data_IF_601448894976
#
_entry.id   IF_601448894976
#
_cell.length_a   1.000
_cell.length_b   1.000
_cell.length_c   1.000
_cell.angle_alpha   90.00
_cell.angle_beta   90.00
_cell.angle_gamma   90.00
#
_symmetry.space_group_name_H-M   'P 1'
#
loop_
_entity.id
_entity.type
_entity.pdbx_description
1 polymer ?
#
# COMPACT_ATOMS: atom_id res chain seq x y z
N UNK A 1 -22.84 6.17 -13.76
CA UNK A 1 -22.90 7.00 -12.09
C UNK A 1 -21.62 7.29 -12.56
N UNK A 2 -21.40 9.16 -12.01
CA UNK A 2 -20.82 9.40 -11.68
C UNK A 2 -19.49 8.60 -10.60
N UNK A 3 -18.35 9.02 -10.99
CA UNK A 3 -16.96 8.19 -10.25
C UNK A 3 -17.39 8.71 -8.64
N UNK A 4 -17.55 8.30 -7.42
CA UNK A 4 -17.07 7.60 -6.41
C UNK A 4 -15.62 8.13 -5.99
N UNK A 5 -15.43 9.30 -5.08
CA UNK A 5 -13.40 9.73 -5.26
C UNK A 5 -13.97 10.15 -3.77
N UNK A 6 -13.29 8.98 -2.89
CA UNK A 6 -12.73 9.30 -1.14
C UNK A 6 -11.18 10.36 -1.71
N UNK A 7 -11.44 11.74 -1.16
CA UNK A 7 -10.45 12.73 -1.78
C UNK A 7 -9.96 13.43 -0.49
N UNK A 8 -8.78 13.02 -0.03
CA UNK A 8 -7.99 13.83 1.10
C UNK A 8 -6.61 14.52 0.56
N UNK A 9 -6.56 15.84 0.96
CA UNK A 9 -5.76 16.94 0.66
C UNK A 9 -5.76 17.73 2.23
N UNK A 10 -4.32 17.87 2.60
CA UNK A 10 -3.57 16.39 2.82
C UNK A 10 -4.73 16.16 4.11
N UNK A 11 -4.51 14.68 3.63
CA UNK A 11 -5.01 13.90 5.23
C UNK A 11 -4.83 14.08 6.55
N UNK A 12 -5.18 13.84 7.64
CA UNK A 12 -4.70 14.24 8.93
C UNK A 12 -3.81 12.73 9.37
N UNK A 13 -4.32 11.59 9.00
CA UNK A 13 -3.61 10.25 9.01
C UNK A 13 -3.30 9.39 7.34
N UNK A 14 -2.90 9.18 7.02
CA UNK A 14 -3.00 7.75 6.19
C UNK A 14 -1.49 6.72 6.36
N UNK A 15 -2.48 5.56 6.58
CA UNK A 15 -1.46 4.97 6.89
C UNK A 15 -1.60 3.54 6.09
N UNK A 16 -0.88 2.19 6.18
CA UNK A 16 -1.26 0.99 6.26
C UNK A 16 -1.05 0.73 7.26
N UNK A 17 -1.94 -0.67 7.35
CA UNK A 17 -2.35 -2.06 8.58
C UNK A 17 -2.49 -2.87 7.88
N UNK A 18 -2.67 -4.00 8.80
CA UNK A 18 -3.35 -4.77 9.25
C UNK A 18 -4.62 -5.74 10.18
N UNK A 19 -5.28 -6.11 9.46
CA UNK A 19 -6.62 -7.37 10.62
C UNK A 19 -6.19 -8.30 10.71
N UNK A 20 -6.25 -9.51 11.74
CA UNK A 20 -5.77 -10.61 11.56
C UNK A 20 -4.77 -11.17 11.91
N UNK A 21 -4.99 -12.32 12.02
CA UNK A 21 -3.52 -13.71 12.43
C UNK A 21 -2.22 -13.12 11.38
N UNK A 22 -1.28 -12.96 11.47
CA UNK A 22 0.10 -13.54 10.77
C UNK A 22 -0.08 -14.99 9.73
N UNK A 23 -0.26 -15.11 8.10
CA UNK A 23 -0.54 -15.94 7.26
C UNK A 23 -2.28 -15.76 6.80
N UNK A 24 -3.21 -14.83 7.58
CA UNK A 24 -4.09 -14.82 7.31
C UNK A 24 -4.47 -13.21 7.71
N UNK A 25 -3.39 -12.43 7.68
CA UNK A 25 -4.17 -10.70 7.38
C UNK A 25 -4.68 -10.55 5.60
N UNK A 26 -5.39 -9.36 6.39
CA UNK A 26 -5.98 -8.52 5.34
C UNK A 26 -5.45 -7.28 5.25
N UNK A 27 -4.34 -6.37 4.31
CA UNK A 27 -4.26 -5.54 4.29
C UNK A 27 -5.14 -4.56 4.15
N UNK A 28 -4.66 -2.87 4.61
CA UNK A 28 -6.03 -1.75 4.24
C UNK A 28 -5.13 -0.93 4.09
N UNK A 29 -5.24 0.14 3.53
CA UNK A 29 -5.09 1.59 3.58
C UNK A 29 -6.23 2.76 4.12
N UNK A 30 -5.73 3.30 5.19
CA UNK A 30 -6.68 3.71 5.35
C UNK A 30 -6.70 5.60 5.46
N UNK A 31 -7.26 6.43 5.40
CA UNK A 31 -7.12 7.80 5.04
C UNK A 31 -8.00 8.26 5.98
N UNK A 32 -7.57 9.22 7.03
CA UNK A 32 -8.67 10.37 7.62
C UNK A 32 -8.55 11.20 7.73
N UNK A 33 -9.62 12.64 8.04
CA UNK A 33 -9.22 13.90 8.09
C UNK A 33 -10.97 14.28 8.75
N UNK A 34 -10.47 15.36 9.37
CA UNK A 34 -12.19 15.60 10.36
C UNK A 34 -12.74 14.70 10.89
N UNK A 35 -12.65 13.49 11.37
CA UNK A 35 -13.62 12.33 11.28
C UNK A 35 -14.11 11.65 10.64
N UNK A 36 -13.68 11.95 9.55
CA UNK A 36 -13.98 11.29 8.58
C UNK A 36 -13.09 10.14 7.59
N UNK A 37 -13.29 8.23 7.99
CA UNK A 37 -12.51 7.60 7.77
C UNK A 37 -12.88 6.64 6.46
N UNK A 38 -11.71 6.38 5.75
CA UNK A 38 -11.89 5.21 4.58
C UNK A 38 -10.87 4.53 4.46
N UNK A 39 -11.75 3.30 4.68
CA UNK A 39 -10.37 1.81 4.67
C UNK A 39 -10.59 1.35 2.98
N UNK A 40 -9.50 1.08 2.15
CA UNK A 40 -9.80 0.13 1.13
C UNK A 40 -8.55 -1.21 1.64
N UNK A 41 -9.16 -2.31 1.41
CA UNK A 41 -8.80 -3.62 1.00
C UNK A 41 -7.37 -3.78 -0.04
N UNK A 42 -6.56 -4.58 0.20
CA UNK A 42 -5.59 -4.83 -0.95
C UNK A 42 -4.82 -5.93 -0.21
N UNK A 43 -3.72 -6.14 -1.12
CA UNK A 43 -2.79 -7.64 -1.59
C UNK A 43 -1.63 -7.25 -0.81
N UNK A 44 -0.80 -7.76 0.40
CA UNK A 44 0.43 -7.29 0.83
C UNK A 44 1.33 -6.93 -0.23
N UNK A 45 1.76 -7.47 -1.29
CA UNK A 45 2.20 -7.41 -2.46
C UNK A 45 1.90 -5.80 -3.26
N UNK A 46 0.92 -5.54 -3.32
CA UNK A 46 0.15 -3.74 -3.32
C UNK A 46 0.97 -3.28 -2.63
N UNK A 47 0.63 -3.05 -0.94
CA UNK A 47 1.36 -2.58 -0.01
C UNK A 47 2.64 -2.30 -0.43
N UNK A 48 3.73 -3.89 -0.16
CA UNK A 48 4.85 -3.85 -0.80
C UNK A 48 5.67 -2.69 -2.11
N UNK A 49 4.78 -3.22 -3.30
CA UNK A 49 5.02 -2.43 -4.26
C UNK A 49 5.05 -0.54 -4.11
N UNK A 50 3.65 -0.11 -3.15
CA UNK A 50 3.53 0.92 -3.10
C UNK A 50 4.30 1.70 -2.62
N UNK A 51 4.93 0.84 -1.28
CA UNK A 51 5.49 1.72 -0.13
C UNK A 51 7.00 1.82 -1.45
N UNK A 52 7.49 1.11 -1.73
CA UNK A 52 8.79 1.13 -3.05
C UNK A 52 8.70 2.25 -4.09
N UNK A 53 7.16 2.66 -4.46
CA UNK A 53 7.40 3.74 -5.32
C UNK A 53 7.62 4.49 -5.24
N UNK A 54 6.55 4.58 -3.80
CA UNK A 54 6.74 5.96 -3.20
C UNK A 54 8.31 6.44 -2.85
N UNK A 55 9.09 5.99 -2.34
CA UNK A 55 10.20 6.23 -2.13
C UNK A 55 11.11 6.45 -3.24
N UNK A 56 11.25 5.44 -4.26
CA UNK A 56 12.12 5.58 -5.47
C UNK A 56 11.18 7.66 -6.15
N UNK A 57 10.35 6.99 -6.23
CA UNK A 57 10.04 8.91 -6.70
C UNK A 57 10.00 9.89 -5.52
N UNK A 58 10.02 9.72 -4.76
CA UNK A 58 10.55 11.04 -3.75
C UNK A 58 12.24 11.40 -3.88
N UNK A 59 12.63 10.28 -3.89
CA UNK A 59 14.66 10.30 -4.40
C UNK A 59 14.48 10.39 -5.79
N UNK A 60 13.87 10.53 -6.68
CA UNK A 60 13.82 10.97 -7.93
C UNK A 60 13.83 12.20 -7.69
N UNK A 61 12.80 12.86 -7.37
CA UNK A 61 12.48 14.61 -6.83
C UNK A 61 13.20 14.97 -6.01
N UNK A 62 13.90 14.45 -4.89
CA UNK A 62 14.87 14.98 -4.45
C UNK A 62 16.45 15.31 -5.70
N UNK A 63 17.19 14.43 -6.09
CA UNK A 63 17.83 14.08 -7.07
C UNK A 63 17.93 15.54 -8.43
N UNK A 64 16.48 15.82 -8.41
CA UNK A 64 16.57 16.55 -10.24
C UNK A 64 15.67 17.86 -9.16
N UNK A 65 15.58 17.95 -8.14
CA UNK A 65 15.78 19.21 -7.34
C UNK A 65 16.69 19.85 -7.07
N UNK A 66 18.29 19.14 -6.95
CA UNK A 66 19.28 19.26 -6.33
C UNK A 66 19.55 19.50 -5.31
N UNK A 67 18.77 18.94 -4.82
CA UNK A 67 18.19 19.08 -2.57
C UNK A 67 17.58 20.64 -2.47
N UNK A 68 16.90 21.18 -2.89
CA UNK A 68 16.32 22.42 -3.16
C UNK A 68 14.71 21.62 -2.29
N UNK A 69 13.98 20.44 -2.89
CA UNK A 69 13.04 19.85 -2.51
C UNK A 69 13.10 19.81 -1.00
N UNK A 70 11.56 20.52 -0.17
CA UNK A 70 11.34 19.72 1.10
C UNK A 70 11.27 18.48 1.38
N UNK A 71 11.60 17.31 0.51
CA UNK A 71 11.21 15.83 0.49
C UNK A 71 12.42 15.68 1.29
N UNK A 72 12.17 15.30 2.46
CA UNK A 72 13.14 14.37 3.60
C UNK A 72 14.21 13.26 2.97
N UNK A 73 15.21 13.01 3.03
CA UNK A 73 15.54 11.48 2.47
C UNK A 73 15.41 10.23 3.57
N UNK A 74 15.02 10.79 4.66
CA UNK A 74 14.63 9.78 5.75
C UNK A 74 12.93 10.06 6.34
N UNK A 75 12.30 9.52 6.60
CA UNK A 75 10.83 9.51 7.44
C UNK A 75 11.21 10.32 8.89
N UNK A 76 10.72 11.58 9.04
CA UNK A 76 10.94 11.85 10.18
C UNK A 76 10.18 11.80 11.31
N UNK A 77 11.13 11.79 12.36
CA UNK A 77 10.33 10.65 13.42
C UNK A 77 9.06 11.03 14.40
N UNK A 78 8.91 12.34 14.11
CA UNK A 78 7.57 13.23 14.39
C UNK A 78 6.33 12.88 13.92
N UNK A 79 6.13 11.93 12.27
CA UNK A 79 5.66 11.77 11.72
C UNK A 79 5.64 10.11 11.73
N UNK A 80 6.22 9.15 13.17
CA UNK A 80 6.02 8.19 13.03
C UNK A 80 4.57 7.44 13.85
N UNK A 81 4.30 7.07 13.17
CA UNK A 81 3.14 6.29 13.96
C UNK A 81 2.98 4.79 13.56
N UNK A 82 2.84 4.36 15.23
CA UNK A 82 2.77 2.72 14.78
C UNK A 82 1.26 2.30 15.90
N UNK A 83 0.58 3.31 15.47
CA UNK A 83 -1.23 3.44 16.19
C UNK A 83 -1.45 1.81 15.66
N UNK A 84 -2.88 1.29 15.97
CA UNK A 84 -3.17 0.54 15.39
C UNK A 84 -4.33 1.07 13.96
N UNK A 85 -4.80 0.47 13.14
CA UNK A 85 -5.93 1.32 12.04
C UNK A 85 -7.02 1.62 12.98
N UNK A 86 -7.77 2.74 12.94
CA UNK A 86 -8.81 3.60 13.31
C UNK A 86 -10.23 2.56 12.81
N UNK A 87 -11.21 2.72 13.90
CA UNK A 87 -12.26 1.73 13.90
C UNK A 87 -13.05 2.10 14.19
N UNK A 88 -14.28 1.56 13.61
CA UNK A 88 -14.67 0.60 12.66
C UNK A 88 -14.00 0.33 11.87
N UNK A 89 -12.98 -0.70 11.14
CA UNK A 89 -12.42 -0.89 9.62
C UNK A 89 -13.88 -1.36 8.70
N UNK A 90 -14.21 -0.87 8.66
CA UNK A 90 -14.95 -0.56 7.30
C UNK A 90 -14.60 -0.89 5.49
N UNK A 91 -14.35 -1.85 4.71
CA UNK A 91 -13.86 -2.08 3.50
C UNK A 91 -14.51 -1.48 2.33
N UNK A 92 -14.45 0.05 2.44
CA UNK A 92 -15.02 0.56 0.86
C UNK A 92 -15.38 -0.03 -0.35
N UNK A 93 -14.05 -0.79 -0.35
CA UNK A 93 -13.36 -1.69 -1.55
C UNK A 93 -12.16 -2.11 -1.50
N UNK A 94 -12.33 -3.20 -2.62
CA UNK A 94 -10.77 -4.28 -2.81
C UNK A 94 -10.03 -3.18 -3.58
N UNK A 95 -8.89 -2.93 -3.64
CA UNK A 95 -7.76 -2.10 -4.82
C UNK A 95 -7.74 -3.05 -5.78
N UNK A 96 -7.59 -2.47 -6.96
CA UNK A 96 -7.35 -3.13 -8.25
C UNK A 96 -6.12 -2.45 -8.71
N UNK A 97 -6.24 -1.90 -8.93
CA UNK A 97 -4.91 -0.36 -9.90
C UNK A 97 -4.87 0.57 -8.86
N UNK A 98 -3.45 0.65 -8.75
CA UNK A 98 -2.75 2.26 -8.45
C UNK A 98 -2.06 2.93 -8.92
N UNK A 99 -2.61 4.03 -9.01
CA UNK A 99 -1.13 5.09 -9.26
C UNK A 99 -0.86 5.90 -8.72
N UNK A 100 0.65 6.49 -8.94
CA UNK A 100 1.59 7.74 -8.19
C UNK A 100 1.60 8.84 -9.07
N UNK A 101 2.09 9.56 -8.56
CA UNK A 101 2.45 10.84 -9.16
C UNK A 101 2.99 11.98 -8.42
N UNK A 102 3.85 13.11 -8.62
CA UNK A 102 4.42 14.14 -7.94
C UNK A 102 4.07 14.91 -8.63
N UNK A 103 3.21 16.05 -7.98
CA UNK A 103 2.55 16.69 -8.47
C UNK A 103 3.70 18.21 -8.36
N UNK A 104 4.31 18.82 -9.21
CA UNK A 104 5.65 19.43 -8.93
C UNK A 104 5.07 20.66 -8.63
N UNK A 105 3.73 21.52 -8.80
CA UNK A 105 3.38 22.66 -8.27
C UNK A 105 3.27 22.85 -7.25
N UNK A 106 2.52 21.73 -6.60
CA UNK A 106 2.00 21.90 -5.03
C UNK A 106 2.78 20.89 -4.45
N UNK A 107 4.14 20.42 -4.78
CA UNK A 107 4.76 19.58 -4.26
C UNK A 107 4.08 18.39 -2.88
N UNK A 108 3.21 17.88 -4.15
CA UNK A 108 2.50 16.94 -3.18
C UNK A 108 2.58 15.48 -4.44
N UNK A 109 3.20 14.71 -3.49
CA UNK A 109 2.66 12.98 -3.73
C UNK A 109 1.38 12.92 -3.91
N UNK A 110 0.75 12.21 -5.25
CA UNK A 110 -0.76 11.72 -4.84
C UNK A 110 -0.57 10.48 -5.24
N UNK A 111 -1.72 9.50 -4.29
CA UNK A 111 -2.00 8.54 -4.65
C UNK A 111 -2.86 8.11 -4.67
N UNK A 112 -3.29 7.15 -5.93
CA UNK A 112 -4.96 6.95 -6.17
C UNK A 112 -4.47 5.33 -6.22
N UNK A 113 -5.54 4.98 -5.38
CA UNK A 113 -5.80 3.92 -4.99
C UNK A 113 -7.46 3.29 -5.99
N UNK A 114 -7.98 2.49 -7.06
CA UNK A 114 -9.29 2.70 -8.00
C UNK A 114 -9.42 0.89 -7.36
N UNK A 115 -10.89 1.10 -7.12
CA UNK A 115 -11.75 -0.05 -6.90
C UNK A 115 -11.42 -1.37 -7.89
N UNK A 116 -11.08 -2.67 -7.44
CA UNK A 116 -10.68 -3.70 -8.69
C UNK A 116 -12.81 -3.80 -9.35
N UNK A 117 -12.41 -4.42 -10.55
CA UNK A 117 -12.99 -4.27 -11.30
C UNK A 117 -13.56 -5.78 -11.83
N UNK A 118 -14.64 -6.40 -11.54
CA UNK A 118 -14.42 -8.15 -12.31
C UNK A 118 -14.51 -7.47 -13.47
N UNK A 119 -14.15 -8.26 -14.52
CA UNK A 119 -14.25 -7.80 -16.09
C UNK A 119 -14.70 -9.46 -16.33
N UNK A 120 -16.64 -9.36 -16.57
CA UNK A 120 -16.56 -10.41 -17.79
C UNK A 120 -16.13 -10.33 -18.85
N UNK A 121 -15.09 -10.50 -19.41
CA UNK A 121 -14.36 -10.09 -20.61
C UNK A 121 -14.43 -11.38 -21.38
N UNK A 122 -14.76 -11.99 -22.44
CA UNK A 122 -15.01 -13.08 -23.24
C UNK A 122 -13.99 -13.41 -23.91
N UNK A 123 -13.13 -12.03 -24.03
CA UNK A 123 -11.82 -12.05 -25.03
C UNK A 123 -10.68 -11.42 -24.29
N UNK A 124 -9.36 -11.65 -25.00
CA UNK A 124 -8.28 -10.96 -24.75
C UNK A 124 -8.02 -9.41 -25.00
N UNK A 125 -8.86 -9.37 -26.05
CA UNK A 125 -8.93 -8.04 -26.48
C UNK A 125 -9.90 -7.05 -25.90
N UNK A 126 -11.17 -7.37 -25.24
CA UNK A 126 -11.88 -7.08 -24.04
C UNK A 126 -11.08 -6.81 -23.22
N UNK A 127 -10.27 -7.93 -22.58
CA UNK A 127 -8.71 -7.52 -21.31
C UNK A 127 -8.23 -6.09 -21.57
N UNK A 128 -7.86 -6.54 -22.63
CA UNK A 128 -6.68 -4.85 -22.89
C UNK A 128 -7.74 -4.08 -23.13
N UNK A 129 -8.62 -3.88 -23.71
CA UNK A 129 -9.69 -2.42 -23.77
C UNK A 129 -9.85 -2.04 -22.44
N UNK A 130 -10.50 -2.71 -21.56
CA UNK A 130 -10.89 -2.90 -19.93
C UNK A 130 -9.40 -2.36 -19.30
N UNK A 131 -8.43 -2.54 -19.41
CA UNK A 131 -7.25 -2.13 -18.58
C UNK A 131 -6.67 -0.64 -19.36
N UNK A 132 -6.90 -0.57 -20.52
CA UNK A 132 -6.21 0.70 -20.63
C UNK A 132 -7.77 1.76 -20.90
N UNK A 133 -8.79 1.20 -20.03
CA UNK A 133 -9.92 2.31 -19.80
C UNK A 133 -9.88 2.67 -18.53
N UNK A 134 -9.11 1.88 -17.56
CA UNK A 134 -9.40 1.52 -15.86
C UNK A 134 -8.08 2.75 -15.66
N UNK A 135 -7.22 2.96 -16.73
CA UNK A 135 -5.67 3.85 -16.59
C UNK A 135 -6.28 5.33 -17.06
N UNK A 136 -7.42 5.27 -17.64
CA UNK A 136 -8.26 6.87 -18.03
C UNK A 136 -8.34 7.60 -16.63
N UNK A 137 -8.52 8.49 -16.68
CA UNK A 137 -9.21 9.42 -15.49
C UNK A 137 -10.51 9.62 -16.04
N UNK A 138 -11.55 8.80 -16.36
CA UNK A 138 -13.15 8.69 -16.69
C UNK A 138 -14.01 9.43 -15.08
N UNK A 139 -14.70 10.05 -15.55
CA UNK A 139 -15.92 10.48 -14.69
C UNK A 139 -16.86 9.46 -14.16
N UNK A 140 -17.07 8.35 -15.00
CA UNK A 140 -17.58 7.13 -14.79
C UNK A 140 -17.07 6.14 -14.52
N UNK A 141 -15.45 6.07 -13.93
CA UNK A 141 -14.61 4.75 -13.47
C UNK A 141 -15.05 4.43 -12.33
N UNK A 142 -14.31 2.91 -12.14
CA UNK A 142 -14.87 2.51 -10.69
C UNK A 142 -13.91 3.67 -9.41
N UNK A 143 -14.96 2.89 -7.97
CA UNK A 143 -14.77 4.28 -6.99
C UNK A 143 -13.12 4.59 -6.85
N UNK A 144 -12.77 5.31 -6.31
CA UNK A 144 -11.39 5.68 -6.12
C UNK A 144 -10.91 6.09 -4.69
N UNK A 145 -10.36 6.47 -4.13
CA UNK A 145 -9.41 6.66 -3.06
C UNK A 145 -8.39 7.43 -3.60
N UNK A 146 -8.22 8.84 -3.60
CA UNK A 146 -7.06 9.85 -3.69
C UNK A 146 -6.78 10.75 -3.09
N UNK A 147 -4.75 10.60 -2.56
CA UNK A 147 -5.03 11.53 -1.13
C UNK A 147 -3.50 12.14 -1.39
N UNK A 148 -3.04 13.55 -1.59
CA UNK A 148 -2.29 13.83 -1.49
C UNK A 148 -1.73 14.30 -0.30
N UNK A 149 -0.12 13.77 0.02
CA UNK A 149 0.71 13.88 0.72
C UNK A 149 1.31 15.03 0.66
N UNK A 150 1.94 15.44 1.25
CA UNK A 150 3.71 15.80 1.50
C UNK A 150 4.45 14.83 1.65
N UNK A 151 5.84 15.56 1.14
CA UNK A 151 7.26 14.82 0.76
C UNK A 151 7.33 13.83 2.60
N UNK A 152 6.94 14.49 3.36
CA UNK A 152 7.31 14.37 4.45
C UNK A 152 6.26 12.83 5.07
N UNK A 153 5.08 13.88 5.20
CA UNK A 153 4.49 12.08 4.86
C UNK A 153 3.66 11.26 4.30
N UNK A 154 4.66 11.42 2.81
CA UNK A 154 4.65 9.95 2.09
C UNK A 154 6.11 9.25 2.54
N UNK A 155 6.80 10.16 2.81
CA UNK A 155 8.13 9.03 3.59
C UNK A 155 7.49 8.50 4.55
N UNK A 156 7.22 8.80 5.61
CA UNK A 156 6.68 8.18 6.56
C UNK A 156 5.45 7.32 6.79
N UNK A 157 5.16 7.15 5.55
CA UNK A 157 3.90 6.38 5.17
C UNK A 157 4.91 5.02 4.50
N UNK A 158 5.50 5.28 3.37
CA UNK A 158 6.76 4.02 2.83
C UNK A 158 7.37 3.22 4.34
N UNK A 159 7.88 4.10 4.83
CA UNK A 159 8.59 3.56 6.12
C UNK A 159 7.44 2.88 6.77
N UNK A 160 6.34 3.43 7.65
CA UNK A 160 5.25 2.34 8.28
C UNK A 160 4.93 1.21 7.45
N UNK A 161 4.47 1.62 5.69
CA UNK A 161 3.86 0.20 5.11
C UNK A 161 5.18 -0.80 5.14
N UNK A 162 6.11 -0.59 5.02
CA UNK A 162 7.25 -1.46 4.73
C UNK A 162 7.55 -2.36 6.21
N UNK A 163 7.46 -1.75 7.71
CA UNK A 163 7.40 -2.31 8.68
C UNK A 163 6.16 -3.16 8.68
N UNK A 164 5.08 -2.86 8.22
CA UNK A 164 3.66 -3.90 8.17
C UNK A 164 3.95 -4.82 7.37
N UNK A 165 4.90 -4.53 6.43
CA UNK A 165 4.98 -5.88 5.31
C UNK A 165 5.94 -7.10 6.03
N UNK A 166 6.83 -6.43 6.90
CA UNK A 166 7.99 -6.94 7.01
C UNK A 166 7.85 -7.42 8.23
N UNK A 167 6.47 -7.21 9.26
CA UNK A 167 5.95 -7.42 10.10
C UNK A 167 5.31 -8.92 10.47
N UNK A 168 5.44 -9.59 9.04
CA UNK A 168 5.04 -10.92 9.20
C UNK A 168 5.74 -12.44 9.99
N UNK A 169 5.51 -13.60 9.50
CA UNK A 169 5.79 -14.52 10.55
C UNK A 169 7.47 -14.64 10.49
N UNK A 170 7.71 -14.46 11.56
CA UNK A 170 9.42 -14.99 11.65
C UNK A 170 9.84 -15.86 10.64
N UNK A 171 10.97 -15.82 9.93
CA UNK A 171 11.67 -16.50 9.64
C UNK A 171 12.60 -17.81 10.30
N UNK A 172 12.48 -19.43 10.47
CA UNK A 172 12.71 -20.14 10.69
C UNK A 172 14.05 -19.98 10.91
N UNK A 173 15.02 -20.18 11.77
CA UNK A 173 16.16 -20.42 12.42
C UNK A 173 16.67 -21.20 11.49
N UNK A 174 16.37 -22.42 10.93
CA UNK A 174 16.98 -23.78 10.32
C UNK A 174 16.52 -23.67 8.97
N UNK A 175 15.60 -22.97 8.62
CA UNK A 175 15.69 -23.34 6.90
C UNK A 175 15.18 -22.25 6.43
N UNK A 176 15.05 -21.00 7.30
CA UNK A 176 14.53 -19.56 7.14
C UNK A 176 13.16 -19.34 6.20
N UNK A 177 12.52 -19.82 6.03
CA UNK A 177 10.87 -20.00 6.08
C UNK A 177 10.37 -19.88 6.69
N UNK A 178 8.88 -18.99 6.28
CA UNK A 178 8.36 -18.33 7.56
C UNK A 178 7.88 -19.43 8.57
N UNK A 179 7.41 -19.14 10.13
CA UNK A 179 7.58 -19.61 10.83
C UNK A 179 5.59 -19.32 10.90
N UNK A 180 5.22 -20.12 10.83
CA UNK A 180 3.61 -20.32 11.54
C UNK A 180 3.28 -19.86 12.93
N UNK A 181 2.13 -19.19 13.62
CA UNK A 181 2.07 -19.50 14.96
C UNK A 181 1.99 -20.97 15.46
N UNK A 182 1.20 -21.57 14.96
CA UNK A 182 1.22 -22.46 15.39
C UNK A 182 2.09 -23.83 14.67
N UNK A 183 3.73 -23.31 14.47
CA UNK A 183 4.78 -24.04 13.73
C UNK A 183 4.65 -24.40 12.19
N UNK A 184 6.03 -24.87 11.97
CA UNK A 184 6.00 -25.44 10.85
C UNK A 184 6.93 -26.89 10.79
N UNK A 185 6.65 -27.92 9.37
CA UNK A 185 7.06 -28.36 9.58
C UNK A 185 8.14 -28.10 8.21
N UNK A 186 9.72 -28.24 9.46
CA UNK A 186 11.01 -27.93 8.80
C UNK A 186 11.37 -28.91 7.96
N UNK A 187 11.72 -28.60 6.86
CA UNK A 187 12.17 -29.68 5.50
C UNK A 187 14.03 -29.64 6.52
N UNK A 188 14.23 -29.09 7.10
CA UNK A 188 16.29 -29.42 7.70
C UNK A 188 16.11 -30.05 9.14
N UNK A 189 14.96 -30.23 10.04
CA UNK A 189 14.26 -30.47 10.92
C UNK A 189 13.72 -32.14 10.64
N UNK A 190 13.21 -32.36 9.70
CA UNK A 190 12.40 -33.82 9.47
C UNK A 190 13.62 -34.26 8.68
N UNK A 191 15.30 -34.48 9.05
CA UNK A 191 15.61 -36.28 9.09
C UNK A 191 16.39 -36.10 7.85
N UNK A 192 17.80 -35.84 7.55
CA UNK A 192 18.61 -36.48 7.17
C UNK A 192 18.92 -37.48 8.68
N UNK A 193 18.34 -38.41 8.72
CA UNK A 193 19.47 -39.31 9.54
C UNK A 193 20.13 -39.74 8.32
N UNK A 194 21.64 -39.36 8.51
CA UNK A 194 22.40 -40.20 8.05
C UNK A 194 22.59 -41.76 8.50
N UNK A 195 22.17 -42.78 8.11
CA UNK A 195 22.15 -44.58 8.17
C UNK A 195 23.88 -44.26 7.93
N UNK A 196 23.80 -45.03 9.24
CA UNK A 196 25.27 -45.92 9.87
C UNK A 196 25.35 -46.64 8.35
#
# INVERSE_FOLDING_TARGET
MPREVYFYDPPDRFVAGTVGLPGRRTFFLQASKSGRTTSVALEKAQVSALAQRIDELLDEVVRRSGGTSDVPAVAPAELSDTAPLDAPIEEEFRVGTMALAWDADSERMVVEAQALVELDADSDEDLAAAEEALLQDDENGPPMLRVRLTGQMARAFAKRANDVVNAGRPPCPLCSLPLDPEGHVCPRQNGYRRGE
#
